data_IF_402095718741
#
_entry.id   IF_402095718741
#
_cell.length_a   1.000
_cell.length_b   1.000
_cell.length_c   1.000
_cell.angle_alpha   90.00
_cell.angle_beta   90.00
_cell.angle_gamma   90.00
#
_symmetry.space_group_name_H-M   'P 1'
#
loop_
_entity.id
_entity.type
_entity.pdbx_description
1 polymer ?
#
# COMPACT_ATOMS: atom_id res chain seq x y z
N UNK A 1 -18.39 -13.35 13.91
CA UNK A 1 -17.41 -13.57 12.83
C UNK A 1 -15.79 -13.06 13.69
N UNK A 2 -15.90 -12.39 14.70
CA UNK A 2 -14.69 -11.95 15.28
C UNK A 2 -13.48 -12.47 15.33
N UNK A 3 -14.14 -14.03 16.28
CA UNK A 3 -13.19 -15.09 16.86
C UNK A 3 -12.79 -15.97 15.79
N UNK A 4 -13.41 -16.06 14.43
CA UNK A 4 -13.09 -16.62 13.37
C UNK A 4 -12.80 -16.25 12.31
N UNK A 5 -11.48 -15.63 12.08
CA UNK A 5 -11.27 -14.42 10.53
C UNK A 5 -11.33 -15.41 9.27
N UNK A 6 -11.01 -16.89 9.43
CA UNK A 6 -11.41 -17.58 8.07
C UNK A 6 -12.46 -17.47 7.43
N UNK A 7 -13.62 -17.89 8.73
CA UNK A 7 -14.79 -17.84 7.83
C UNK A 7 -15.64 -16.46 7.76
N UNK A 8 -14.85 -15.13 8.48
CA UNK A 8 -15.24 -13.96 7.72
C UNK A 8 -14.70 -13.68 6.11
N UNK A 9 -13.70 -14.07 6.17
CA UNK A 9 -13.09 -14.01 5.05
C UNK A 9 -13.87 -14.88 3.78
N UNK A 10 -13.67 -15.90 4.06
CA UNK A 10 -15.24 -17.18 3.57
C UNK A 10 -16.34 -16.59 3.54
N UNK A 11 -16.76 -15.60 3.86
CA UNK A 11 -18.27 -14.96 4.06
C UNK A 11 -18.58 -14.05 2.68
N UNK A 12 -17.18 -12.59 3.33
CA UNK A 12 -17.47 -11.58 2.88
C UNK A 12 -16.07 -10.55 2.54
N UNK A 13 -14.81 -12.25 2.54
CA UNK A 13 -13.88 -11.49 1.95
C UNK A 13 -13.21 -11.72 0.72
N UNK A 14 -12.12 -11.60 0.15
CA UNK A 14 -11.62 -11.71 -0.80
C UNK A 14 -10.03 -12.66 -1.18
N UNK A 15 -9.87 -13.50 -2.37
CA UNK A 15 -8.96 -14.51 -1.94
C UNK A 15 -7.59 -13.68 -1.78
N UNK A 16 -7.36 -12.49 -2.27
CA UNK A 16 -6.22 -12.04 -1.85
C UNK A 16 -5.36 -11.17 -0.26
N UNK A 17 -6.98 -11.15 0.12
CA UNK A 17 -7.01 -11.02 1.96
C UNK A 17 -6.14 -12.30 2.74
N UNK A 18 -6.45 -14.17 2.69
CA UNK A 18 -5.62 -15.09 3.14
C UNK A 18 -4.37 -14.86 2.63
N UNK A 19 -4.03 -14.92 1.26
CA UNK A 19 -2.78 -14.81 0.78
C UNK A 19 -1.56 -14.13 1.26
N UNK A 20 -2.07 -13.00 0.69
CA UNK A 20 -1.38 -11.65 1.88
C UNK A 20 -0.95 -11.97 3.04
N UNK A 21 -2.09 -11.94 4.07
CA UNK A 21 -1.65 -12.79 5.44
C UNK A 21 -0.91 -13.69 5.75
N UNK A 22 -0.78 -14.78 4.81
CA UNK A 22 -0.30 -15.98 5.32
C UNK A 22 1.16 -15.74 4.63
N UNK A 23 1.70 -14.95 3.29
CA UNK A 23 2.67 -14.29 3.10
C UNK A 23 3.84 -13.45 4.12
N UNK A 24 2.59 -12.53 4.61
CA UNK A 24 3.27 -11.42 5.46
C UNK A 24 3.71 -12.30 7.27
N UNK A 25 2.86 -13.43 7.18
CA UNK A 25 3.37 -13.61 8.84
C UNK A 25 4.28 -14.48 8.47
N UNK A 26 4.38 -15.28 7.71
CA UNK A 26 5.61 -16.59 6.94
C UNK A 26 7.66 -15.63 6.84
N UNK A 27 6.81 -14.23 5.90
CA UNK A 27 8.45 -13.55 5.87
C UNK A 27 8.44 -12.48 7.19
N UNK A 28 7.55 -12.36 7.99
CA UNK A 28 7.57 -11.35 9.16
C UNK A 28 7.92 -12.36 10.22
N UNK A 29 8.45 -13.22 10.21
CA UNK A 29 9.09 -14.31 11.14
C UNK A 29 10.76 -14.24 11.00
N UNK A 30 10.95 -14.14 9.61
CA UNK A 30 12.47 -13.51 9.42
C UNK A 30 12.89 -12.47 9.17
N UNK A 31 11.91 -11.51 8.45
CA UNK A 31 12.71 -10.76 7.86
C UNK A 31 11.22 -9.27 7.44
N UNK A 32 11.71 -8.07 7.47
CA UNK A 32 10.96 -7.03 7.08
C UNK A 32 9.69 -7.01 6.51
N UNK A 33 8.60 -6.96 6.62
CA UNK A 33 7.80 -6.91 5.39
C UNK A 33 6.71 -5.45 5.47
N UNK A 34 6.56 -4.78 4.20
CA UNK A 34 5.74 -3.84 3.99
C UNK A 34 4.42 -4.55 3.03
N UNK A 35 3.52 -4.37 4.32
CA UNK A 35 1.91 -4.76 3.60
C UNK A 35 1.64 -3.59 2.55
N UNK A 36 1.99 -3.72 1.16
CA UNK A 36 1.84 -2.45 0.39
C UNK A 36 0.27 -2.53 0.00
N UNK A 37 -0.30 -1.22 0.09
CA UNK A 37 -1.60 -1.43 -0.18
C UNK A 37 -2.64 0.04 0.93
N UNK A 38 -3.58 0.39 0.44
CA UNK A 38 -4.20 0.88 1.22
C UNK A 38 -5.54 0.64 1.94
N UNK A 39 -6.84 0.96 2.62
CA UNK A 39 -7.47 0.36 3.68
C UNK A 39 -7.61 -1.05 3.55
N UNK A 40 -7.48 -1.82 2.10
CA UNK A 40 -7.91 -3.36 2.09
C UNK A 40 -6.37 -3.86 3.01
N UNK A 41 -5.33 -3.19 3.15
CA UNK A 41 -4.15 -3.24 4.57
C UNK A 41 -4.78 -3.68 5.60
N UNK A 42 -5.47 -3.01 6.30
CA UNK A 42 -5.82 -2.73 7.81
C UNK A 42 -7.10 -3.93 7.66
N UNK A 43 -7.63 -4.80 6.44
CA UNK A 43 -8.46 -5.84 7.13
C UNK A 43 -7.31 -7.14 6.67
N UNK A 44 -6.13 -7.09 6.01
CA UNK A 44 -5.27 -8.13 6.10
C UNK A 44 -4.14 -8.28 7.52
N UNK A 45 -3.86 -6.89 8.06
CA UNK A 45 -3.56 -6.53 9.26
C UNK A 45 -4.47 -7.31 10.28
N UNK A 46 -5.94 -6.80 10.19
CA UNK A 46 -6.80 -7.66 11.27
C UNK A 46 -6.72 -9.13 10.91
N UNK A 47 -6.67 -9.68 9.73
CA UNK A 47 -6.47 -11.43 10.00
C UNK A 47 -4.96 -11.94 10.42
N UNK A 48 -3.78 -10.75 10.09
CA UNK A 48 -2.47 -11.15 10.90
C UNK A 48 -2.69 -11.58 12.29
N UNK A 49 -3.15 -10.20 13.12
CA UNK A 49 -3.41 -10.06 14.43
C UNK A 49 -4.58 -11.12 15.10
N UNK A 50 -5.44 -11.85 14.47
CA UNK A 50 -5.93 -13.01 14.90
C UNK A 50 -5.51 -14.33 14.69
N UNK A 51 -4.70 -14.46 13.85
CA UNK A 51 -3.67 -16.07 13.78
C UNK A 51 -2.16 -15.76 14.00
N UNK A 52 -1.77 -14.57 13.92
CA UNK A 52 -0.46 -14.61 15.25
C UNK A 52 0.18 -13.18 14.71
N UNK A 53 -0.07 -12.30 16.09
CA UNK A 53 0.24 -10.87 16.54
C UNK A 53 1.49 -11.00 16.50
N UNK A 54 2.51 -11.98 17.19
CA UNK A 54 3.63 -12.16 17.08
C UNK A 54 5.13 -11.13 16.24
N UNK A 55 4.43 -11.32 14.98
CA UNK A 55 5.26 -10.93 13.84
C UNK A 55 5.10 -9.40 13.83
N UNK A 56 4.13 -8.49 14.40
CA UNK A 56 4.25 -7.25 14.05
C UNK A 56 5.17 -6.22 14.05
N UNK A 57 6.53 -6.38 14.98
CA UNK A 57 7.46 -6.25 15.41
C UNK A 57 8.02 -5.87 13.99
N UNK A 58 7.85 -6.56 12.80
CA UNK A 58 8.48 -6.63 11.34
C UNK A 58 7.88 -6.16 10.43
N UNK A 59 6.36 -5.64 10.72
CA UNK A 59 5.40 -5.33 10.08
C UNK A 59 5.05 -3.77 9.47
N UNK A 60 5.48 -3.29 8.64
CA UNK A 60 4.62 -1.83 8.47
C UNK A 60 3.70 -1.61 7.30
N UNK A 61 2.71 -1.10 7.22
CA UNK A 61 2.16 -0.67 5.84
C UNK A 61 2.59 0.40 5.13
N UNK A 62 2.79 -0.19 3.68
CA UNK A 62 3.36 1.41 2.76
C UNK A 62 2.29 1.81 1.88
N UNK A 63 1.54 2.59 1.89
CA UNK A 63 0.96 3.36 1.35
C UNK A 63 0.88 4.59 0.36
N UNK A 64 0.55 5.63 -0.25
CA UNK A 64 0.34 6.87 -0.91
C UNK A 64 0.13 8.34 0.10
N UNK A 65 0.49 9.60 -0.46
CA UNK A 65 0.05 10.25 0.32
C UNK A 65 -1.33 10.55 0.14
N UNK A 66 -2.06 10.45 -1.35
CA UNK A 66 -2.92 10.76 -1.80
C UNK A 66 -4.17 9.94 -0.79
N UNK A 67 -3.95 8.74 0.08
CA UNK A 67 -4.43 7.77 0.57
C UNK A 67 -4.43 8.63 2.04
N UNK A 68 -3.33 9.11 2.80
CA UNK A 68 -3.46 9.47 3.95
C UNK A 68 -4.24 10.62 4.25
N UNK A 69 -4.09 11.97 3.17
CA UNK A 69 -4.68 12.96 3.14
C UNK A 69 -6.43 12.68 3.02
N UNK A 70 -6.88 11.81 2.20
CA UNK A 70 -7.91 11.43 1.69
C UNK A 70 -9.24 11.43 3.17
N UNK A 71 -9.98 12.21 3.25
CA UNK A 71 -10.87 13.12 4.33
C UNK A 71 -11.89 11.40 4.16
N UNK A 72 -12.33 11.02 3.60
CA UNK A 72 -13.22 9.64 3.51
C UNK A 72 -12.45 8.52 3.37
N UNK A 73 -11.23 8.11 3.95
CA UNK A 73 -10.89 7.28 4.42
C UNK A 73 -10.22 7.64 5.74
N UNK A 74 -10.24 6.51 6.44
CA UNK A 74 -9.38 6.64 7.89
C UNK A 74 -8.61 5.52 8.23
N UNK A 75 -7.77 5.21 7.20
CA UNK A 75 -6.62 4.04 7.10
C UNK A 75 -5.71 3.68 8.74
N UNK A 76 -5.48 5.12 9.34
CA UNK A 76 -5.02 5.45 10.33
C UNK A 76 -5.51 4.77 11.23
N UNK A 77 -7.19 5.21 11.77
CA UNK A 77 -7.88 4.90 12.67
C UNK A 77 -8.22 3.66 12.67
N UNK A 78 -8.64 2.97 11.52
CA UNK A 78 -8.68 1.37 11.49
C UNK A 78 -7.38 0.44 11.73
N UNK A 79 -6.16 0.89 11.45
CA UNK A 79 -5.17 -0.22 11.82
C UNK A 79 -4.88 0.04 13.17
N UNK A 80 -5.34 1.25 13.84
CA UNK A 80 -4.50 1.86 15.49
C UNK A 80 -5.97 1.48 16.34
N UNK A 81 -7.44 0.19 15.80
CA UNK A 81 -8.07 -0.36 16.36
C UNK A 81 -7.79 -1.96 16.55
N UNK A 82 -6.89 -2.43 15.53
CA UNK A 82 -6.29 -3.61 15.41
C UNK A 82 -4.81 -3.44 16.43
N UNK A 83 -3.88 -2.84 15.84
CA UNK A 83 -2.31 -3.10 16.62
C UNK A 83 -1.63 -1.78 16.21
N UNK A 84 -0.87 -1.35 16.93
CA UNK A 84 0.49 -0.04 16.73
C UNK A 84 1.12 -0.40 15.85
N UNK A 85 1.12 -0.29 14.94
CA UNK A 85 2.33 -0.38 13.55
C UNK A 85 2.62 0.34 12.98
N UNK A 86 3.86 0.80 11.74
CA UNK A 86 3.74 2.45 11.16
C UNK A 86 3.16 1.85 9.79
N UNK A 87 2.85 3.01 9.76
CA UNK A 87 2.47 3.66 8.18
C UNK A 87 3.22 4.64 7.57
N UNK A 88 3.59 3.97 6.31
CA UNK A 88 4.48 5.03 6.06
C UNK A 88 3.94 5.43 4.57
N UNK A 89 3.88 6.45 4.28
CA UNK A 89 3.00 7.07 3.05
C UNK A 89 4.38 7.80 2.32
N UNK A 90 4.11 7.30 0.70
CA UNK A 90 5.51 8.20 -0.25
C UNK A 90 5.01 9.36 -0.27
N UNK A 91 5.59 10.28 -0.35
CA UNK A 91 4.81 11.95 -0.71
C UNK A 91 4.95 11.73 -2.50
N UNK A 92 4.37 11.39 -3.08
CA UNK A 92 4.47 11.76 -4.76
C UNK A 92 3.34 12.71 -5.07
N UNK A 93 4.08 13.82 -5.54
CA UNK A 93 3.53 14.98 -6.19
C UNK A 93 3.33 15.11 -7.69
N UNK A 94 2.05 14.73 -8.13
CA UNK A 94 1.69 14.82 -9.91
C UNK A 94 1.60 16.18 -10.56
N UNK A 95 1.21 17.11 -9.18
CA UNK A 95 1.21 18.48 -9.85
C UNK A 95 2.63 18.81 -11.24
N UNK A 96 3.56 17.89 -11.09
CA UNK A 96 4.73 18.24 -11.34
C UNK A 96 4.72 17.92 -13.07
N UNK A 97 3.40 17.56 -13.65
CA UNK A 97 3.54 16.43 -14.76
C UNK A 97 2.49 17.31 -15.63
N UNK A 98 2.44 17.70 -16.61
CA UNK A 98 1.58 18.05 -17.71
C UNK A 98 0.21 17.27 -18.43
N UNK A 99 0.58 16.10 -18.26
CA UNK A 99 -0.33 15.10 -18.67
C UNK A 99 -1.44 14.96 -17.35
N UNK A 100 -3.12 15.66 -18.02
CA UNK A 100 -4.07 15.55 -17.27
C UNK A 100 -4.26 14.09 -16.66
N UNK A 101 -4.23 13.02 -17.11
CA UNK A 101 -4.38 11.31 -16.28
C UNK A 101 -3.61 11.44 -15.49
N UNK A 102 -1.99 11.92 -15.20
CA UNK A 102 -1.33 11.67 -14.40
C UNK A 102 -2.16 12.62 -13.15
N UNK A 103 -1.82 14.43 -13.98
CA UNK A 103 -2.06 15.09 -12.42
C UNK A 103 -4.19 14.58 -12.22
N UNK A 104 -4.57 13.88 -12.34
CA UNK A 104 -5.82 13.65 -11.57
C UNK A 104 -5.96 12.76 -10.41
N UNK A 105 -4.98 12.16 -10.41
CA UNK A 105 -4.33 11.41 -8.73
C UNK A 105 -4.31 12.61 -7.66
N UNK A 106 -3.89 13.71 -8.19
CA UNK A 106 -3.91 15.44 -7.17
C UNK A 106 -5.66 15.40 -6.80
N UNK A 107 -6.08 15.22 -7.61
CA UNK A 107 -7.83 15.15 -7.60
C UNK A 107 -8.60 14.15 -6.73
N UNK A 108 -7.90 13.25 -6.58
CA UNK A 108 -8.26 12.38 -5.18
C UNK A 108 -8.67 10.41 -6.52
N UNK A 109 -8.69 10.75 -7.52
CA UNK A 109 -8.46 9.32 -8.18
C UNK A 109 -7.42 8.68 -8.02
N UNK A 110 -7.39 7.62 -8.37
CA UNK A 110 -7.42 6.19 -8.08
C UNK A 110 -6.32 5.67 -7.10
N UNK A 111 -5.72 6.86 -6.29
CA UNK A 111 -5.05 6.99 -4.87
C UNK A 111 -3.93 6.02 -4.61
N UNK A 112 -4.47 5.28 -4.72
CA UNK A 112 -3.52 3.80 -4.10
C UNK A 112 -4.14 2.61 -5.43
N UNK A 113 -3.25 1.76 -5.63
CA UNK A 113 -3.08 0.31 -5.93
C UNK A 113 -2.02 -0.41 -6.31
N UNK A 114 -2.14 -1.98 -6.68
CA UNK A 114 -1.09 -2.67 -7.50
C UNK A 114 0.30 -2.69 -6.37
N UNK A 115 0.10 -1.94 -5.22
CA UNK A 115 1.11 -2.02 -4.17
C UNK A 115 2.09 -0.67 -4.44
N UNK A 116 1.37 0.41 -5.16
CA UNK A 116 2.42 1.40 -5.83
C UNK A 116 3.20 2.24 -4.63
N UNK A 117 2.31 2.48 -3.26
CA UNK A 117 2.86 3.53 -2.27
C UNK A 117 3.59 2.71 -1.59
N UNK A 118 3.64 0.94 -1.02
CA UNK A 118 4.89 0.53 -0.98
C UNK A 118 6.07 0.18 -1.26
N UNK A 119 6.02 -0.41 -2.80
CA UNK A 119 6.74 -0.25 -3.84
C UNK A 119 7.91 0.73 -3.98
N UNK A 120 7.36 2.01 -3.92
CA UNK A 120 7.86 3.11 -4.08
C UNK A 120 9.10 3.60 -2.78
N UNK A 121 8.56 3.60 -1.58
CA UNK A 121 8.79 3.32 -0.43
C UNK A 121 10.25 2.28 -0.31
N UNK A 122 9.93 0.91 -0.76
CA UNK A 122 10.84 0.15 -0.88
C UNK A 122 11.78 0.15 -1.72
N UNK A 123 11.68 0.92 -2.69
CA UNK A 123 12.94 1.17 -4.18
C UNK A 123 13.88 2.07 -3.25
N UNK A 124 13.41 3.57 -2.46
CA UNK A 124 13.71 4.35 -2.01
C UNK A 124 15.13 3.86 -0.63
N UNK A 125 13.77 2.79 0.22
CA UNK A 125 14.97 2.85 1.24
C UNK A 125 15.76 1.40 0.89
N UNK A 126 15.76 0.66 0.22
CA UNK A 126 16.45 -0.70 -0.47
C UNK A 126 17.78 0.38 -1.44
N UNK A 127 17.85 1.24 -1.90
CA UNK A 127 18.81 1.83 -2.92
C UNK A 127 19.53 2.83 -1.53
N UNK A 128 18.97 2.75 -0.40
CA UNK A 128 19.74 3.86 0.09
C UNK A 128 19.29 5.37 0.27
N UNK A 129 18.77 5.44 -0.52
CA UNK A 129 18.12 6.44 -1.40
C UNK A 129 18.50 7.22 -2.62
N UNK A 130 19.57 6.36 -3.08
CA UNK A 130 20.07 6.38 -4.57
C UNK A 130 18.82 6.31 -5.76
N UNK A 131 18.06 5.83 -5.39
CA UNK A 131 16.59 5.98 -6.04
C UNK A 131 15.80 6.96 -5.49
N UNK A 132 15.36 7.93 -6.09
CA UNK A 132 14.81 9.38 -5.70
C UNK A 132 13.19 9.27 -6.58
N UNK A 133 12.44 10.63 -5.69
CA UNK A 133 11.05 10.97 -6.53
C UNK A 133 11.64 11.23 -7.86
N UNK A 134 12.58 11.53 -8.11
CA UNK A 134 13.21 12.24 -9.52
C UNK A 134 12.61 11.18 -10.40
N UNK A 135 13.60 10.11 -10.06
CA UNK A 135 13.84 8.73 -10.60
C UNK A 135 12.23 8.25 -11.03
N UNK A 136 11.62 7.88 -9.95
CA UNK A 136 10.15 7.47 -10.24
C UNK A 136 9.73 8.39 -10.68
N UNK A 137 9.25 9.45 -10.97
CA UNK A 137 9.05 10.70 -11.91
C UNK A 137 8.78 10.37 -13.31
N UNK A 138 10.44 10.02 -13.71
CA UNK A 138 11.07 9.64 -15.10
C UNK A 138 10.49 8.46 -15.65
N UNK A 139 10.60 7.58 -14.72
CA UNK A 139 10.47 6.20 -14.97
C UNK A 139 8.49 6.21 -15.45
N UNK A 140 7.53 7.08 -14.06
CA UNK A 140 6.41 7.23 -14.68
C UNK A 140 6.47 7.44 -15.84
N UNK A 141 6.86 8.64 -16.55
CA UNK A 141 6.47 9.73 -17.27
C UNK A 141 6.38 9.18 -18.84
N UNK A 142 7.69 8.49 -18.28
CA UNK A 142 8.09 7.72 -19.84
C UNK A 142 7.09 5.93 -20.08
N UNK A 143 6.86 5.15 -19.12
CA UNK A 143 5.55 4.45 -19.44
C UNK A 143 4.55 5.29 -19.85
N UNK A 144 3.86 6.50 -19.40
CA UNK A 144 2.70 7.26 -19.96
C UNK A 144 2.57 7.26 -21.18
N UNK A 145 3.83 8.17 -21.07
CA UNK A 145 3.71 8.59 -22.58
C UNK A 145 3.99 6.82 -24.07
N UNK A 146 4.63 6.05 -23.67
CA UNK A 146 4.28 4.86 -24.35
C UNK A 146 3.18 4.31 -24.22
N UNK A 147 2.40 4.38 -23.43
CA UNK A 147 0.98 3.85 -23.07
C UNK A 147 0.38 5.04 -23.77
N UNK A 148 -0.09 6.02 -24.11
CA UNK A 148 -0.57 7.12 -24.90
C UNK A 148 -0.55 6.59 -25.76
N UNK A 149 0.54 6.50 -26.70
CA UNK A 149 1.52 6.43 -28.26
C UNK A 149 0.71 4.62 -28.40
N UNK A 150 0.15 3.86 -27.82
CA UNK A 150 -0.25 2.77 -28.57
C UNK A 150 -1.88 2.50 -28.01
N UNK A 151 -2.36 3.66 -27.88
CA UNK A 151 -3.35 3.74 -27.69
C UNK A 151 -4.30 4.73 -28.50
N UNK A 152 -3.34 5.66 -29.32
CA UNK A 152 -4.06 6.37 -30.80
C UNK A 152 -3.57 5.49 -31.85
#
# INVERSE_FOLDING_TARGET
LKSNPLKAIELVGDPIQPACAGLAIGAASEIPVILAGGTQMAAVTSIISALDESVFKNIAIGTTRWLIEDQSSDLQGLVKEITEIPILAIDLNFNVFKEPGLRAYEKGVVKEGVGAGGISISAILKSGGKITLDDLYGGILKIYKNFEKKIR
#
